data_IF_499473234079
#
_entry.id   IF_499473234079
#
_cell.length_a   1.000
_cell.length_b   1.000
_cell.length_c   1.000
_cell.angle_alpha   90.00
_cell.angle_beta   90.00
_cell.angle_gamma   90.00
#
_symmetry.space_group_name_H-M   'P 1'
#
loop_
_entity.id
_entity.type
_entity.pdbx_description
1 polymer ?
#
# COMPACT_ATOMS: atom_id res chain seq x y z
N UNK A 1 -0.97 33.66 -3.08
CA UNK A 1 -0.23 32.33 -2.48
C UNK A 1 -0.39 31.18 -3.28
N UNK A 2 1.06 30.75 -4.18
CA UNK A 2 1.32 29.95 -5.02
C UNK A 2 0.36 28.47 -4.51
N UNK A 3 0.07 27.45 -4.97
CA UNK A 3 -0.26 25.82 -4.34
C UNK A 3 0.92 25.31 -4.45
N UNK A 4 1.74 24.93 -3.19
CA UNK A 4 2.07 24.04 -3.06
C UNK A 4 2.46 22.72 -4.25
N UNK A 5 3.92 22.26 -4.62
CA UNK A 5 4.20 22.00 -5.53
C UNK A 5 3.83 20.41 -5.42
N UNK A 6 2.79 19.78 -6.10
CA UNK A 6 2.06 18.32 -5.75
C UNK A 6 3.32 16.97 -5.81
N UNK A 7 4.16 17.95 -6.24
CA UNK A 7 6.26 16.97 -6.37
C UNK A 7 6.53 16.23 -5.55
N UNK A 8 6.50 17.32 -4.01
CA UNK A 8 6.81 16.60 -2.73
C UNK A 8 5.86 15.90 -1.96
N UNK A 9 5.30 14.91 -2.49
CA UNK A 9 4.48 13.88 -2.42
C UNK A 9 5.67 13.17 -0.94
N UNK A 10 5.44 12.66 -0.13
CA UNK A 10 6.39 12.56 0.84
C UNK A 10 6.57 11.36 0.06
N UNK A 11 8.30 10.34 -0.13
CA UNK A 11 8.61 9.34 -0.62
C UNK A 11 7.97 8.03 0.03
N UNK A 12 7.65 6.97 -0.67
CA UNK A 12 7.33 5.81 -0.29
C UNK A 12 5.27 5.83 -0.36
N UNK A 13 5.41 4.66 0.40
CA UNK A 13 3.62 4.52 0.87
C UNK A 13 2.67 5.66 1.47
N UNK A 14 2.15 6.20 0.77
CA UNK A 14 1.15 7.01 1.54
C UNK A 14 0.24 6.73 2.40
N UNK A 15 -0.17 5.29 2.70
CA UNK A 15 -0.52 4.67 4.23
C UNK A 15 0.27 4.43 5.79
N UNK A 16 2.10 4.89 5.04
CA UNK A 16 2.99 4.29 6.02
C UNK A 16 2.54 5.61 7.73
N UNK A 17 2.39 7.06 7.24
CA UNK A 17 1.56 7.41 8.59
C UNK A 17 0.55 7.21 9.24
N UNK A 18 -0.14 6.41 8.86
CA UNK A 18 -1.19 5.52 9.58
C UNK A 18 -1.63 3.97 9.51
N UNK A 19 -0.58 3.80 8.83
CA UNK A 19 -0.36 2.20 8.76
C UNK A 19 0.24 1.66 9.71
N UNK A 20 -0.59 0.57 10.91
CA UNK A 20 0.02 -0.07 12.13
C UNK A 20 1.17 -0.98 11.62
N UNK A 21 1.09 -1.77 10.36
CA UNK A 21 2.48 -2.39 10.03
C UNK A 21 3.52 -1.72 9.52
N UNK A 22 3.30 -0.35 9.61
CA UNK A 22 4.57 0.51 8.90
C UNK A 22 5.67 0.09 8.98
N UNK A 23 6.63 0.16 8.43
CA UNK A 23 8.32 -0.15 8.55
C UNK A 23 9.02 0.88 8.03
N UNK A 24 10.32 0.91 8.10
CA UNK A 24 11.08 1.86 7.58
C UNK A 24 10.90 1.84 5.93
N UNK A 25 10.87 0.54 5.70
CA UNK A 25 10.99 0.44 4.08
C UNK A 25 10.02 1.45 3.17
N UNK A 26 8.42 1.18 4.50
CA UNK A 26 7.25 2.21 3.09
C UNK A 26 7.75 3.46 3.87
N UNK A 27 8.26 4.34 4.14
CA UNK A 27 8.89 5.62 3.78
C UNK A 27 9.88 5.71 2.91
N UNK A 28 10.45 5.01 1.96
CA UNK A 28 11.67 4.80 1.85
C UNK A 28 11.63 4.45 0.21
N UNK A 29 10.53 3.84 0.23
CA UNK A 29 10.28 3.45 -1.13
C UNK A 29 8.67 3.11 -1.30
N UNK A 30 8.04 3.11 -2.37
CA UNK A 30 6.48 2.73 -2.81
C UNK A 30 6.52 1.16 -3.32
N UNK A 31 5.68 0.83 -2.76
CA UNK A 31 5.61 -0.48 -2.87
C UNK A 31 4.96 -0.84 -4.55
N UNK A 32 5.49 -2.15 -5.01
CA UNK A 32 4.91 -2.68 -5.91
C UNK A 32 3.39 -3.24 -5.55
N UNK A 33 2.55 -2.51 -7.01
CA UNK A 33 1.52 -3.51 -6.80
C UNK A 33 1.21 -5.03 -7.06
N UNK A 34 0.29 -5.63 -6.25
CA UNK A 34 0.76 -7.21 -5.93
C UNK A 34 -0.82 -7.85 -5.97
N UNK A 35 -0.82 -8.48 -5.85
CA UNK A 35 -2.50 -8.98 -5.89
C UNK A 35 -2.86 -9.05 -4.47
N UNK A 36 -3.96 -8.99 -4.03
CA UNK A 36 -4.58 -9.48 -3.07
C UNK A 36 -6.05 -9.73 -2.29
N UNK A 37 -6.14 -10.88 -3.47
CA UNK A 37 -6.93 -11.59 -3.66
C UNK A 37 -7.91 -11.37 -5.09
N UNK A 38 -8.89 -12.15 -5.54
CA UNK A 38 -9.19 -11.92 -6.86
C UNK A 38 -9.76 -10.53 -7.33
N UNK A 39 -8.83 -10.49 -8.34
CA UNK A 39 -9.32 -9.24 -8.89
C UNK A 39 -9.03 -7.85 -7.94
N UNK A 40 -8.16 -8.25 -7.14
CA UNK A 40 -7.92 -6.99 -5.87
C UNK A 40 -6.25 -7.15 -5.95
N UNK A 41 -5.57 -5.60 -6.05
CA UNK A 41 -4.60 -5.31 -6.12
C UNK A 41 -4.10 -4.55 -4.85
N UNK A 42 -2.98 -5.05 -4.06
CA UNK A 42 -2.76 -3.73 -2.96
C UNK A 42 -1.07 -3.65 -3.00
N UNK A 43 -0.55 -2.51 -2.65
CA UNK A 43 0.37 -2.06 -2.70
C UNK A 43 1.24 -1.97 -1.44
N UNK A 44 1.22 -3.11 -0.82
CA UNK A 44 1.57 -3.51 0.38
C UNK A 44 3.23 -3.89 0.64
N UNK A 45 4.47 -3.58 1.06
CA UNK A 45 5.56 -4.14 1.40
C UNK A 45 5.68 -5.32 2.28
N UNK A 46 5.00 -5.40 2.72
CA UNK A 46 4.48 -6.12 3.60
C UNK A 46 3.57 -7.55 2.84
N UNK A 47 3.02 -7.69 1.88
CA UNK A 47 2.02 -8.92 1.54
C UNK A 47 2.07 -10.14 2.07
N UNK A 48 3.67 -10.60 1.93
CA UNK A 48 3.53 -11.87 2.33
C UNK A 48 3.60 -12.26 3.87
N UNK A 49 3.66 -10.90 4.68
CA UNK A 49 3.00 -11.22 5.97
C UNK A 49 1.64 -11.35 6.48
N UNK A 50 0.35 -10.29 5.37
CA UNK A 50 -0.72 -10.40 5.39
C UNK A 50 -1.48 -11.53 3.80
N UNK A 51 -0.70 -12.21 3.66
CA UNK A 51 -1.78 -12.88 2.62
C UNK A 51 -2.17 -14.29 3.44
N UNK A 52 -1.66 -14.76 5.08
CA UNK A 52 -2.87 -15.24 5.42
C UNK A 52 -3.87 -15.13 6.08
N UNK A 53 -4.34 -13.77 5.46
CA UNK A 53 -5.28 -13.03 5.70
C UNK A 53 -6.36 -12.66 5.25
N UNK A 54 -5.99 -13.25 3.50
CA UNK A 54 -7.16 -12.58 2.96
C UNK A 54 -7.51 -13.61 1.41
N UNK A 55 -7.15 -14.82 1.88
CA UNK A 55 -8.01 -15.74 0.42
C UNK A 55 -9.56 -15.92 0.63
N UNK A 56 -10.66 -14.63 0.93
CA UNK A 56 -11.62 -14.80 0.91
C UNK A 56 -12.94 -14.28 0.42
N UNK A 57 -12.80 -12.88 -0.61
CA UNK A 57 -13.47 -11.88 -1.08
C UNK A 57 -13.09 -10.90 -2.04
N UNK A 58 -13.52 -11.57 -3.48
CA UNK A 58 -14.12 -10.96 -4.53
C UNK A 58 -14.53 -11.90 -5.69
N UNK A 59 -15.80 -12.48 -5.29
CA UNK A 59 -16.79 -13.12 -6.19
C UNK A 59 -17.94 -11.61 -5.71
N UNK A 60 -18.12 -10.89 -7.03
CA UNK A 60 -19.06 -10.11 -7.67
C UNK A 60 -19.96 -10.68 -8.47
N UNK A 61 -20.82 -11.56 -8.53
CA UNK A 61 -21.91 -11.63 -9.90
C UNK A 61 -22.58 -10.24 -10.47
#
# INVERSE_FOLDING_TARGET
>A
GDPPDPSNLPAGCTFAPRCPLAIDACRQAEPPLTAAGEGRLAACIRMDAVDGAVTAAQEVS
#
